data_IF_990506859848
#
_entry.id   IF_990506859848
#
_cell.length_a   1.000
_cell.length_b   1.000
_cell.length_c   1.000
_cell.angle_alpha   90.00
_cell.angle_beta   90.00
_cell.angle_gamma   90.00
#
_symmetry.space_group_name_H-M   'P 1'
#
loop_
_entity.id
_entity.type
_entity.pdbx_description
1 polymer ?
#
# COMPACT_ATOMS: atom_id res chain seq x y z
N UNK A 1 2.35 12.74 -1.25
CA UNK A 1 3.12 13.11 -0.42
C UNK A 1 2.20 14.11 0.43
N UNK A 2 2.20 14.77 1.88
CA UNK A 2 1.25 15.89 1.84
C UNK A 2 2.46 16.42 3.09
N UNK A 3 2.82 18.21 2.76
CA UNK A 3 3.47 18.92 3.94
C UNK A 3 2.16 19.84 4.21
N UNK A 4 1.76 19.95 5.82
CA UNK A 4 0.80 20.25 6.23
C UNK A 4 0.69 20.06 7.32
N UNK A 5 0.02 20.66 8.61
CA UNK A 5 -0.54 19.95 9.75
C UNK A 5 -2.04 19.93 9.55
N UNK A 6 -2.84 20.53 8.85
CA UNK A 6 -4.86 20.05 8.97
C UNK A 6 -4.88 19.86 7.31
N UNK A 7 -3.84 19.70 5.93
CA UNK A 7 -4.39 19.33 4.82
C UNK A 7 -5.91 20.26 4.45
N UNK A 8 -5.99 21.26 4.79
CA UNK A 8 -7.48 22.01 4.35
C UNK A 8 -6.21 23.68 3.61
N UNK A 9 -6.19 23.67 2.44
CA UNK A 9 -5.87 24.64 1.57
C UNK A 9 -6.73 25.32 2.32
N UNK A 10 -5.88 27.20 2.00
CA UNK A 10 -6.67 28.10 2.58
C UNK A 10 -6.79 28.12 3.77
N UNK A 11 -6.07 27.15 4.86
CA UNK A 11 -6.51 27.45 5.93
C UNK A 11 -4.57 27.25 6.63
N UNK A 12 -4.41 28.00 7.71
CA UNK A 12 -3.46 28.18 8.66
C UNK A 12 -3.60 26.94 9.70
N UNK A 13 -2.52 26.64 8.96
CA UNK A 13 -1.86 25.15 10.17
C UNK A 13 -2.33 25.81 11.39
N UNK A 14 -3.28 24.97 12.33
CA UNK A 14 -3.69 25.14 14.14
C UNK A 14 -2.25 25.46 14.69
N UNK A 15 -2.19 26.52 14.98
CA UNK A 15 -0.99 26.98 16.25
C UNK A 15 0.30 27.49 15.48
N UNK A 16 0.56 27.37 14.47
CA UNK A 16 1.35 28.04 13.41
C UNK A 16 1.88 29.63 13.91
N UNK A 17 2.44 30.08 13.69
CA UNK A 17 2.62 32.07 13.23
C UNK A 17 2.59 31.78 11.36
N UNK A 18 2.26 33.03 11.08
CA UNK A 18 2.91 33.31 9.54
C UNK A 18 4.18 33.59 9.63
N UNK A 19 5.05 33.01 8.70
CA UNK A 19 6.21 33.26 8.64
C UNK A 19 6.53 34.45 8.26
N UNK A 20 8.11 35.09 8.72
CA UNK A 20 8.48 36.50 8.49
C UNK A 20 9.25 36.63 6.67
N UNK A 21 9.38 35.83 6.04
CA UNK A 21 9.73 35.80 4.81
C UNK A 21 8.58 34.91 3.93
N UNK A 22 8.61 34.74 2.52
CA UNK A 22 8.07 34.22 1.96
C UNK A 22 8.20 32.20 2.49
N UNK A 23 7.49 31.54 2.36
CA UNK A 23 7.67 30.03 2.69
C UNK A 23 6.78 29.16 1.94
N UNK A 24 7.19 27.71 1.67
CA UNK A 24 6.15 26.73 1.17
C UNK A 24 5.51 26.20 2.11
N UNK A 25 3.69 26.37 2.72
CA UNK A 25 3.73 26.35 3.95
C UNK A 25 2.96 24.72 3.69
N UNK A 26 2.15 24.63 2.43
CA UNK A 26 1.91 23.27 2.26
C UNK A 26 2.00 22.73 0.83
N UNK A 27 2.09 21.40 0.31
CA UNK A 27 2.37 20.97 -0.72
C UNK A 27 1.89 19.67 -0.41
N UNK A 28 1.07 19.58 -1.99
CA UNK A 28 0.26 18.25 -1.82
C UNK A 28 0.96 17.63 -3.39
N UNK A 29 1.28 16.65 -3.61
CA UNK A 29 1.47 15.95 -4.50
C UNK A 29 0.75 14.44 -4.83
N UNK A 30 0.45 13.48 -5.81
CA UNK A 30 0.63 12.43 -5.59
C UNK A 30 -0.82 11.57 -4.92
N UNK A 31 -1.69 12.26 -5.38
CA UNK A 31 -2.91 11.96 -4.54
C UNK A 31 -3.30 10.68 -5.77
N UNK A 32 -3.96 9.61 -4.40
CA UNK A 32 -4.66 8.59 -5.00
C UNK A 32 -5.66 8.45 -5.89
N UNK A 33 -5.69 7.89 -7.04
CA UNK A 33 -6.72 7.53 -7.94
C UNK A 33 -6.50 8.74 -9.04
N UNK A 34 -7.26 9.56 -9.22
CA UNK A 34 -7.48 10.45 -10.56
C UNK A 34 -6.46 11.50 -10.36
N UNK A 35 -5.76 12.06 -9.13
CA UNK A 35 -5.00 12.79 -9.08
C UNK A 35 -4.93 14.01 -9.47
N UNK A 36 -6.18 14.54 -8.65
CA UNK A 36 -7.13 15.58 -9.13
C UNK A 36 -6.53 17.15 -7.63
N UNK A 37 -5.96 16.53 -7.11
CA UNK A 37 -5.38 17.32 -6.00
C UNK A 37 -4.46 17.81 -5.47
N UNK A 38 -3.63 17.83 -6.60
CA UNK A 38 -2.50 18.82 -6.67
C UNK A 38 -2.13 20.20 -6.26
N UNK A 39 -1.40 20.48 -5.22
CA UNK A 39 -1.59 22.52 -4.96
C UNK A 39 -0.03 22.35 -4.00
N UNK A 40 0.21 23.96 -4.18
CA UNK A 40 1.35 24.43 -3.40
C UNK A 40 0.92 25.36 -2.77
N UNK A 41 0.76 25.98 -1.58
CA UNK A 41 0.66 27.00 -0.35
C UNK A 41 1.69 27.36 -0.18
N UNK A 42 1.67 29.00 -0.53
CA UNK A 42 2.98 29.88 0.13
C UNK A 42 2.21 30.55 1.00
N UNK A 43 2.80 30.53 2.08
CA UNK A 43 2.71 31.70 3.20
C UNK A 43 3.79 32.51 3.49
N UNK A 44 3.38 33.96 4.13
CA UNK A 44 3.63 34.84 4.31
C UNK A 44 3.08 36.10 5.41
N UNK A 45 3.85 37.11 5.34
CA UNK A 45 2.71 38.64 5.68
C UNK A 45 1.62 39.06 4.57
N UNK A 46 0.49 38.88 5.10
CA UNK A 46 -0.33 39.42 4.35
C UNK A 46 -0.35 40.75 3.35
N UNK A 47 -1.07 40.14 2.30
CA UNK A 47 -0.65 41.83 1.36
C UNK A 47 1.05 41.41 1.17
N UNK A 48 1.63 40.62 0.97
CA UNK A 48 3.23 40.48 0.81
C UNK A 48 2.99 40.06 -0.69
N UNK A 49 3.41 41.04 -1.82
CA UNK A 49 3.84 41.26 -3.16
C UNK A 49 4.94 39.52 -3.54
N UNK A 50 4.15 39.06 -4.78
CA UNK A 50 4.75 37.52 -5.17
C UNK A 50 5.82 38.21 -6.57
N UNK A 51 6.07 39.59 -6.82
CA UNK A 51 6.55 40.19 -8.42
C UNK A 51 8.36 39.79 -7.70
N UNK A 52 8.50 39.05 -8.98
CA UNK A 52 9.86 39.09 -8.86
C UNK A 52 10.13 37.12 -8.65
N UNK A 53 9.24 36.85 -7.60
CA UNK A 53 9.07 35.18 -7.22
C UNK A 53 8.27 34.51 -8.32
N UNK A 54 9.40 33.26 -8.18
CA UNK A 54 8.80 32.05 -8.68
C UNK A 54 8.61 30.35 -8.40
N UNK A 55 7.80 30.33 -8.09
CA UNK A 55 7.78 28.48 -7.43
C UNK A 55 8.60 27.58 -9.04
N UNK A 56 9.14 27.56 -8.75
CA UNK A 56 10.22 25.91 -8.98
C UNK A 56 10.52 24.89 -8.43
N UNK A 57 10.29 23.73 -9.49
CA UNK A 57 10.78 21.82 -9.23
C UNK A 57 11.73 21.70 -9.86
N UNK A 58 12.64 21.02 -9.28
CA UNK A 58 13.73 20.66 -9.43
C UNK A 58 14.00 18.88 -9.72
N UNK A 59 14.34 18.42 -10.73
CA UNK A 59 14.16 16.76 -10.55
C UNK A 59 14.32 15.80 -11.58
N UNK A 60 13.91 14.65 -11.86
CA UNK A 60 14.31 14.00 -13.10
C UNK A 60 12.83 14.47 -14.65
N UNK A 61 13.19 13.81 -15.56
CA UNK A 61 12.45 14.33 -16.56
C UNK A 61 11.92 12.51 -17.36
N UNK A 62 12.84 11.65 -17.03
CA UNK A 62 12.42 10.34 -17.80
C UNK A 62 12.71 8.96 -17.18
N UNK A 63 11.84 7.99 -16.77
CA UNK A 63 11.80 6.99 -16.62
C UNK A 63 12.72 5.32 -17.06
N UNK A 64 14.06 5.93 -17.33
CA UNK A 64 14.50 5.15 -17.97
C UNK A 64 15.99 4.77 -17.71
N UNK A 65 16.46 3.56 -17.26
CA UNK A 65 17.19 3.18 -16.17
C UNK A 65 18.71 3.25 -16.78
N UNK A 66 18.83 4.24 -17.28
CA UNK A 66 20.88 5.42 -17.39
C UNK A 66 20.73 5.91 -16.17
N UNK A 67 21.77 6.02 -15.56
CA UNK A 67 22.81 7.07 -14.27
C UNK A 67 21.35 8.04 -14.13
N UNK A 68 21.18 8.39 -13.29
CA UNK A 68 19.44 9.20 -13.59
C UNK A 68 19.83 10.64 -13.53
N UNK A 69 19.47 11.78 -15.01
CA UNK A 69 19.75 12.86 -15.57
C UNK A 69 18.90 13.87 -14.33
N UNK A 70 19.46 13.76 -13.54
CA UNK A 70 18.48 14.34 -12.03
C UNK A 70 19.08 16.00 -12.19
N UNK A 71 18.41 16.72 -11.35
CA UNK A 71 18.62 18.74 -12.15
C UNK A 71 18.21 19.59 -12.55
N UNK A 72 16.96 18.86 -13.46
CA UNK A 72 16.27 19.39 -14.95
C UNK A 72 14.79 20.03 -13.73
N UNK A 73 14.92 21.26 -14.26
CA UNK A 73 13.64 22.34 -13.57
C UNK A 73 12.73 21.46 -14.60
N UNK A 74 11.53 20.90 -13.76
CA UNK A 74 10.76 20.45 -14.01
C UNK A 74 9.34 21.17 -14.42
N UNK A 75 8.92 22.40 -13.63
CA UNK A 75 8.09 22.94 -13.14
C UNK A 75 8.48 24.51 -13.11
N UNK A 76 8.13 25.36 -13.49
CA UNK A 76 8.27 26.92 -12.91
C UNK A 76 6.88 28.06 -13.02
N UNK A 77 6.55 28.50 -12.10
CA UNK A 77 5.71 29.39 -11.90
C UNK A 77 5.98 30.38 -12.06
N UNK A 78 5.36 31.89 -12.69
CA UNK A 78 5.61 33.06 -12.50
C UNK A 78 4.85 33.76 -11.39
N UNK A 79 4.95 33.78 -10.63
CA UNK A 79 3.42 34.80 -9.54
C UNK A 79 3.89 36.38 -9.64
N UNK A 80 4.61 36.54 -10.67
CA UNK A 80 4.63 38.57 -10.93
C UNK A 80 2.73 38.99 -10.96
N UNK A 81 2.65 39.85 -10.65
CA UNK A 81 1.61 40.62 -10.51
C UNK A 81 -0.04 40.12 -9.38
N UNK A 82 0.86 38.77 -8.44
CA UNK A 82 -0.39 38.37 -7.20
C UNK A 82 0.32 38.44 -6.11
N UNK A 83 -0.42 38.94 -5.31
CA UNK A 83 -0.20 38.86 -3.75
C UNK A 83 -0.80 38.23 -2.64
N UNK A 84 -0.11 37.67 -1.44
CA UNK A 84 -0.86 37.24 -0.43
C UNK A 84 -2.15 37.89 0.05
N UNK A 85 -2.81 36.95 0.25
CA UNK A 85 -4.59 37.16 0.90
C UNK A 85 -4.66 37.98 1.99
N UNK A 86 -5.63 38.40 2.69
CA UNK A 86 -5.87 38.62 4.00
C UNK A 86 -5.42 37.92 4.97
N UNK A 87 -5.19 36.39 4.60
CA UNK A 87 -4.56 35.39 5.46
C UNK A 87 -3.26 35.06 5.60
N UNK A 88 -2.70 35.84 4.46
CA UNK A 88 -1.31 35.83 4.37
C UNK A 88 -0.79 34.66 3.90
N UNK A 89 -1.49 34.04 2.77
CA UNK A 89 -1.77 32.50 1.97
C UNK A 89 -1.62 32.85 0.44
N UNK A 90 -0.87 32.19 -0.41
CA UNK A 90 -1.59 31.97 -1.73
C UNK A 90 -1.66 30.81 -2.31
N UNK A 91 -2.66 30.50 -3.21
CA UNK A 91 -2.60 28.86 -3.46
C UNK A 91 -2.76 28.36 -4.76
N UNK A 92 -1.41 27.63 -4.97
CA UNK A 92 -1.54 26.99 -6.74
C UNK A 92 -1.61 25.91 -6.98
N UNK A 93 -2.75 25.88 -7.52
CA UNK A 93 -3.43 24.42 -7.48
C UNK A 93 -4.01 24.40 -9.01
N UNK A 94 -4.29 23.03 -9.68
CA UNK A 94 -4.89 22.81 -10.54
C UNK A 94 -6.13 22.86 -11.09
N UNK A 95 -6.81 23.04 -12.10
CA UNK A 95 -7.95 23.46 -12.43
C UNK A 95 -9.04 22.32 -11.85
N UNK A 96 -8.47 21.57 -11.74
CA UNK A 96 -9.88 20.08 -11.26
C UNK A 96 -9.25 19.85 -9.34
N UNK A 97 -8.18 21.00 -9.18
CA UNK A 97 -8.66 21.23 -7.19
C UNK A 97 -9.90 20.61 -6.74
N UNK A 98 -10.45 19.82 -6.15
CA UNK A 98 -11.64 19.87 -5.63
C UNK A 98 -11.55 20.37 -3.94
N UNK A 99 -10.24 20.59 -3.60
CA UNK A 99 -10.33 21.05 -1.82
C UNK A 99 -10.62 22.18 -1.54
N UNK A 100 -10.16 23.39 -2.83
CA UNK A 100 -10.58 24.59 -2.41
C UNK A 100 -10.03 25.24 -3.74
N UNK A 101 -10.27 26.49 -4.21
CA UNK A 101 -10.43 27.26 -5.23
C UNK A 101 -8.98 28.31 -5.24
N UNK A 102 -8.03 27.12 -6.15
CA UNK A 102 -7.03 28.15 -6.71
C UNK A 102 -6.55 30.06 -6.44
N UNK A 103 -5.99 30.40 -5.90
CA UNK A 103 -5.20 31.73 -6.28
C UNK A 103 -5.22 31.92 -8.03
N UNK A 104 -3.93 30.55 -7.83
CA UNK A 104 -3.46 30.25 -9.60
C UNK A 104 -3.44 29.01 -9.89
N UNK A 105 -4.29 29.13 -10.88
CA UNK A 105 -4.51 28.05 -11.45
C UNK A 105 -3.26 27.34 -12.63
N UNK A 106 -2.75 26.46 -12.29
CA UNK A 106 -1.36 25.71 -12.92
C UNK A 106 -1.58 24.45 -13.11
N UNK A 107 -1.27 23.56 -14.10
CA UNK A 107 -0.98 22.12 -14.20
C UNK A 107 -0.43 21.39 -13.27
N UNK A 108 0.77 22.06 -12.60
CA UNK A 108 2.13 21.31 -11.44
C UNK A 108 2.70 20.55 -12.46
N UNK A 109 2.39 19.81 -13.10
CA UNK A 109 2.94 18.32 -13.55
C UNK A 109 4.30 18.06 -13.01
N UNK A 110 3.67 17.17 -11.79
CA UNK A 110 5.11 17.11 -10.71
C UNK A 110 5.43 15.68 -11.01
N UNK A 111 6.95 15.74 -11.53
CA UNK A 111 6.87 14.36 -12.34
C UNK A 111 7.73 13.51 -11.00
N UNK A 112 6.56 12.18 -11.29
CA UNK A 112 6.65 11.19 -10.25
C UNK A 112 8.04 10.21 -9.64
N UNK A 113 9.15 10.90 -10.57
CA UNK A 113 10.36 9.43 -10.86
C UNK A 113 11.48 9.23 -9.78
N UNK A 114 11.42 10.48 -9.42
CA UNK A 114 12.76 10.35 -8.26
C UNK A 114 12.79 11.34 -7.20
N UNK A 115 13.77 11.69 -6.18
CA UNK A 115 13.43 12.60 -5.69
C UNK A 115 13.76 14.00 -6.31
N UNK A 116 13.03 14.92 -6.00
CA UNK A 116 12.17 16.04 -6.18
C UNK A 116 12.71 17.52 -5.36
N UNK A 117 12.95 18.90 -5.83
CA UNK A 117 13.38 19.75 -4.63
C UNK A 117 12.58 20.92 -5.09
N UNK A 118 11.56 21.50 -4.22
CA UNK A 118 10.34 23.04 -4.61
C UNK A 118 11.36 23.55 -4.03
N UNK A 119 11.07 24.47 -4.42
CA UNK A 119 11.79 25.90 -4.54
C UNK A 119 10.72 27.06 -4.82
N UNK A 120 10.88 27.63 -3.59
CA UNK A 120 10.81 29.50 -3.95
C UNK A 120 11.86 30.26 -4.27
N UNK A 121 12.23 30.97 -5.52
CA UNK A 121 13.28 31.88 -5.97
C UNK A 121 13.07 33.07 -6.68
N UNK A 122 13.84 34.29 -6.62
CA UNK A 122 13.28 35.02 -6.90
C UNK A 122 14.44 35.57 -8.67
N UNK A 123 14.03 36.17 -9.20
CA UNK A 123 14.98 36.35 -10.63
C UNK A 123 15.03 35.56 -11.61
N UNK A 124 13.86 34.16 -11.60
CA UNK A 124 14.20 33.31 -12.30
C UNK A 124 14.35 33.31 -14.08
N UNK A 125 15.31 33.13 -14.41
CA UNK A 125 15.53 32.97 -15.87
C UNK A 125 15.96 31.71 -16.61
N UNK A 126 15.54 30.53 -15.88
CA UNK A 126 15.77 29.64 -16.86
C UNK A 126 14.17 28.73 -17.52
N UNK A 127 13.74 27.87 -17.77
CA UNK A 127 12.83 27.25 -18.64
C UNK A 127 12.50 25.65 -17.81
N UNK A 128 11.48 25.55 -18.14
CA UNK A 128 11.37 23.77 -18.06
C UNK A 128 11.77 22.88 -18.81
N UNK A 129 12.81 21.46 -18.27
CA UNK A 129 13.82 21.30 -19.17
C UNK A 129 15.42 21.37 -19.47
N UNK A 130 15.57 22.57 -18.68
CA UNK A 130 16.96 23.33 -18.38
C UNK A 130 17.35 22.50 -17.40
N UNK A 131 18.57 21.75 -17.86
CA UNK A 131 19.23 20.87 -16.85
C UNK A 131 20.54 21.48 -16.51
N UNK A 132 20.27 21.71 -14.53
CA UNK A 132 20.83 22.50 -13.81
C UNK A 132 22.76 21.52 -13.20
N UNK A 133 22.22 20.19 -13.42
CA UNK A 133 23.26 19.38 -12.20
C UNK A 133 23.71 18.93 -13.72
N UNK A 134 24.48 19.32 -14.85
CA UNK A 134 25.19 18.73 -15.66
C UNK A 134 26.35 17.85 -15.38
N UNK A 135 26.65 17.97 -14.93
CA UNK A 135 27.42 16.08 -14.15
C UNK A 135 26.76 15.52 -12.92
N UNK A 136 25.86 15.43 -13.12
CA UNK A 136 24.55 14.67 -12.07
C UNK A 136 25.67 14.03 -10.67
N UNK A 137 26.18 15.23 -10.34
CA UNK A 137 26.69 15.21 -8.89
C UNK A 137 26.46 15.41 -7.91
N UNK A 138 24.84 15.83 -7.87
CA UNK A 138 23.87 16.38 -6.65
C UNK A 138 23.99 18.04 -6.59
N UNK A 139 24.85 18.32 -7.19
CA UNK A 139 25.34 19.81 -7.22
C UNK A 139 24.82 20.36 -8.02
N UNK A 140 24.33 21.71 -7.71
CA UNK A 140 23.61 22.74 -9.16
C UNK A 140 25.33 23.47 -9.71
N UNK A 141 25.42 23.13 -11.04
CA UNK A 141 26.44 23.45 -11.74
C UNK A 141 25.98 25.21 -12.37
N UNK A 142 24.71 25.07 -12.51
CA UNK A 142 24.06 26.47 -12.95
C UNK A 142 22.91 27.29 -12.21
N UNK A 143 23.22 28.19 -11.98
CA UNK A 143 22.13 29.15 -10.94
C UNK A 143 21.61 29.90 -12.18
N UNK A 144 20.36 29.82 -12.21
CA UNK A 144 19.37 30.69 -12.85
C UNK A 144 18.32 31.68 -12.31
N UNK A 145 18.35 32.12 -11.05
CA UNK A 145 18.08 32.66 -9.77
C UNK A 145 18.58 33.65 -9.44
N UNK A 146 18.58 34.75 -9.27
CA UNK A 146 19.25 35.71 -8.13
C UNK A 146 19.20 35.41 -6.31
N UNK A 147 17.85 34.96 -6.28
CA UNK A 147 18.02 33.84 -4.86
C UNK A 147 16.76 33.01 -4.94
N UNK A 148 17.47 31.94 -3.33
CA UNK A 148 16.78 31.15 -2.63
C UNK A 148 15.73 31.52 -1.57
N UNK A 149 14.36 31.75 -1.56
CA UNK A 149 14.17 32.08 -0.69
C UNK A 149 13.76 31.12 0.37
N UNK A 150 12.72 29.99 -0.17
CA UNK A 150 12.61 28.85 0.54
C UNK A 150 12.87 27.55 -0.03
N UNK A 151 12.97 26.44 0.34
CA UNK A 151 13.17 25.19 -0.65
C UNK A 151 12.71 23.90 0.48
N UNK A 152 12.10 22.93 -0.04
CA UNK A 152 11.86 21.39 0.61
C UNK A 152 11.92 20.51 -0.58
N UNK A 153 12.84 19.53 0.04
CA UNK A 153 13.15 18.02 -0.91
C UNK A 153 12.25 16.83 -0.47
N UNK A 154 11.64 16.72 -0.92
CA UNK A 154 10.52 15.13 -1.14
C UNK A 154 11.70 13.87 -1.67
N UNK A 155 12.41 13.44 -0.84
CA UNK A 155 13.02 11.92 -1.01
C UNK A 155 12.44 10.82 -1.49
N UNK A 156 12.48 10.05 -2.36
CA UNK A 156 11.81 9.25 -2.30
C UNK A 156 12.51 7.28 -2.74
N UNK A 157 13.67 8.01 -2.97
CA UNK A 157 14.99 6.93 -2.68
C UNK A 157 16.56 7.32 -1.86
N UNK A 158 16.72 6.48 -1.67
CA UNK A 158 18.23 6.47 -0.95
C UNK A 158 19.06 6.94 -1.87
N UNK A 159 19.21 7.49 -3.08
CA UNK A 159 19.98 8.25 -3.40
C UNK A 159 20.29 9.67 -3.22
N UNK A 160 21.35 10.50 -3.12
CA UNK A 160 21.27 11.81 -2.70
C UNK A 160 20.81 12.87 -3.83
N UNK A 161 20.92 12.09 -5.47
CA UNK A 161 20.60 13.47 -6.25
C UNK A 161 19.55 13.47 -6.41
N UNK A 162 19.13 14.93 -6.93
CA UNK A 162 17.41 15.21 -7.24
C UNK A 162 17.03 15.75 -5.49
N UNK A 163 17.67 15.71 -4.57
CA UNK A 163 17.56 16.88 -3.34
C UNK A 163 19.08 17.84 -3.70
N UNK A 164 18.31 19.02 -3.48
CA UNK A 164 19.42 20.55 -4.01
C UNK A 164 19.15 21.42 -2.97
N UNK A 165 19.65 22.70 -3.36
CA UNK A 165 19.73 23.50 -2.06
C UNK A 165 20.07 23.78 -0.99
N UNK A 166 20.23 22.63 -0.40
CA UNK A 166 20.82 22.32 0.99
C UNK A 166 19.06 22.22 1.90
N UNK A 167 18.20 21.84 0.53
CA UNK A 167 16.75 22.20 1.46
C UNK A 167 17.09 20.62 2.41
N UNK A 168 15.94 21.34 3.07
CA UNK A 168 15.14 20.46 4.06
C UNK A 168 14.64 19.12 3.40
N UNK A 169 14.75 17.83 4.11
CA UNK A 169 14.18 17.12 3.52
C UNK A 169 13.11 16.06 4.09
N UNK A 170 12.03 16.20 3.21
CA UNK A 170 10.79 14.83 3.64
C UNK A 170 10.67 13.90 3.00
N UNK A 171 9.76 13.05 3.37
CA UNK A 171 9.75 11.65 2.61
C UNK A 171 10.43 10.65 2.84
N UNK A 172 11.03 9.16 2.72
CA UNK A 172 11.63 8.70 3.37
C UNK A 172 12.82 8.12 2.90
N UNK A 173 13.95 8.79 4.14
CA UNK A 173 15.37 8.01 3.90
C UNK A 173 14.94 6.50 3.55
N UNK A 174 14.58 6.13 2.52
CA UNK A 174 14.48 4.51 2.63
C UNK A 174 15.79 4.42 2.25
N UNK A 175 16.60 3.73 3.75
CA UNK A 175 17.63 3.04 4.11
C UNK A 175 17.38 2.33 4.70
N UNK A 176 17.56 0.98 4.15
CA UNK A 176 18.50 -0.06 4.92
C UNK A 176 19.54 0.47 5.84
N UNK A 177 19.30 1.59 6.78
CA UNK A 177 20.27 2.13 7.89
C UNK A 177 19.34 2.75 8.86
N UNK A 178 17.87 2.80 8.84
CA UNK A 178 17.00 3.71 9.68
C UNK A 178 16.35 2.43 10.21
N UNK A 179 16.06 2.55 11.61
CA UNK A 179 15.14 1.80 12.41
C UNK A 179 14.04 2.80 12.32
N UNK A 180 12.65 2.72 12.42
CA UNK A 180 11.87 2.94 13.18
C UNK A 180 11.88 2.56 14.28
N UNK A 181 12.11 4.34 15.15
CA UNK A 181 11.81 3.90 16.05
C UNK A 181 10.51 4.18 17.27
N UNK A 182 10.47 4.13 18.29
CA UNK A 182 9.25 3.99 19.16
C UNK A 182 9.08 5.22 19.83
N UNK A 183 8.24 6.35 19.97
CA UNK A 183 7.83 7.79 20.36
C UNK A 183 6.31 7.86 19.94
N UNK A 184 5.91 9.18 21.11
CA UNK A 184 5.04 9.35 20.71
C UNK A 184 4.58 10.39 18.95
N UNK A 185 2.84 9.89 18.37
CA UNK A 185 3.12 10.21 17.29
C UNK A 185 1.63 10.42 17.51
N UNK A 186 1.30 11.91 16.71
CA UNK A 186 -0.45 12.29 16.81
C UNK A 186 -1.29 11.04 15.58
N UNK A 187 -2.52 10.55 16.53
CA UNK A 187 -3.56 9.56 15.67
C UNK A 187 -3.60 9.69 13.94
N UNK A 188 -3.45 11.14 13.84
CA UNK A 188 -3.74 11.03 12.79
C UNK A 188 -2.53 11.56 11.78
N UNK A 189 -1.59 11.36 12.33
CA UNK A 189 -0.06 11.15 11.23
C UNK A 189 0.10 9.50 11.84
N UNK A 190 -0.07 9.05 11.77
CA UNK A 190 0.17 6.96 12.29
C UNK A 190 -0.15 6.54 11.16
N UNK A 191 0.46 5.70 10.38
CA UNK A 191 0.68 5.00 9.76
C UNK A 191 1.06 3.64 10.23
N UNK A 192 0.13 2.25 9.18
CA UNK A 192 0.42 1.34 9.06
C UNK A 192 2.20 0.43 8.83
N UNK A 193 2.64 -0.91 9.41
CA UNK A 193 4.13 -0.95 9.41
C UNK A 193 3.99 -1.63 8.08
N UNK A 194 4.13 -1.28 6.80
CA UNK A 194 4.80 -1.14 5.76
C UNK A 194 5.09 -0.50 5.14
N UNK A 195 5.64 -0.91 3.48
CA UNK A 195 5.72 -0.20 2.78
C UNK A 195 5.06 1.03 2.36
N UNK A 196 5.41 2.03 1.73
CA UNK A 196 4.60 3.63 1.54
C UNK A 196 3.73 3.73 0.57
N UNK A 197 4.41 3.00 -0.42
CA UNK A 197 3.41 2.38 -1.57
C UNK A 197 3.12 0.60 -1.76
N UNK A 198 2.74 0.13 -0.64
CA UNK A 198 1.95 -0.83 -0.30
C UNK A 198 0.54 -0.06 0.74
N UNK A 199 -0.23 -0.24 0.28
CA UNK A 199 -1.74 0.62 0.49
C UNK A 199 -2.34 -0.48 0.98
N UNK A 200 -2.78 -0.25 2.52
CA UNK A 200 -3.99 -1.29 2.86
C UNK A 200 -4.60 -1.39 1.96
N UNK A 201 -4.96 -2.80 1.61
CA UNK A 201 -6.03 -3.34 0.39
C UNK A 201 -7.23 -2.43 0.87
N UNK A 202 -7.86 -1.99 -0.61
CA UNK A 202 -9.87 -1.08 -0.68
C UNK A 202 -10.45 -1.94 -0.53
N UNK A 203 -10.37 -3.24 0.68
CA UNK A 203 -11.95 -3.65 1.46
C UNK A 203 -12.15 -3.39 2.78
N UNK A 204 -13.51 -4.02 3.35
CA UNK A 204 -13.88 -3.98 4.79
C UNK A 204 -12.61 -5.18 5.84
N UNK A 205 -12.00 -4.45 6.83
CA UNK A 205 -11.03 -5.38 7.74
C UNK A 205 -11.64 -6.85 8.15
N UNK A 206 -12.48 -6.51 8.46
CA UNK A 206 -13.50 -7.78 9.17
C UNK A 206 -14.11 -8.89 7.82
N UNK A 207 -14.18 -9.75 7.76
CA UNK A 207 -12.56 -10.71 8.90
C UNK A 207 -11.39 -10.68 7.86
N UNK A 208 -10.55 -11.11 8.33
CA UNK A 208 -9.10 -11.55 7.85
C UNK A 208 -9.11 -12.11 6.90
N UNK A 209 -8.58 -11.71 5.70
CA UNK A 209 -8.39 -12.83 4.25
C UNK A 209 -7.18 -13.25 4.65
N UNK A 210 -5.83 -12.99 5.14
CA UNK A 210 -4.96 -13.83 5.18
C UNK A 210 -4.59 -15.28 6.32
N UNK A 211 -5.64 -14.50 7.41
CA UNK A 211 -5.93 -15.36 8.28
C UNK A 211 -6.73 -16.89 7.90
N UNK A 212 -7.75 -16.27 7.16
CA UNK A 212 -8.08 -17.42 6.24
C UNK A 212 -7.58 -18.26 5.57
N UNK A 213 -7.24 -17.59 4.42
CA UNK A 213 -6.32 -18.03 3.26
C UNK A 213 -5.39 -18.91 3.72
N UNK A 214 -4.28 -18.86 4.65
CA UNK A 214 -3.32 -19.10 5.45
C UNK A 214 -3.74 -20.68 6.35
N UNK A 215 -4.86 -20.59 7.31
CA UNK A 215 -5.38 -21.98 8.20
C UNK A 215 -6.43 -22.68 6.71
N UNK A 216 -6.88 -22.34 5.70
CA UNK A 216 -7.24 -23.21 4.70
C UNK A 216 -5.96 -24.20 4.24
N UNK A 217 -4.77 -23.24 3.91
CA UNK A 217 -4.15 -24.08 3.39
C UNK A 217 -2.62 -24.50 4.32
N UNK A 218 -2.96 -24.31 5.66
CA UNK A 218 -2.79 -25.56 6.39
C UNK A 218 -3.44 -26.76 6.50
N UNK A 219 -4.48 -26.63 6.48
CA UNK A 219 -5.74 -27.80 6.67
C UNK A 219 -5.33 -28.54 5.30
N UNK A 220 -5.17 -27.85 4.11
CA UNK A 220 -4.77 -28.45 2.82
C UNK A 220 -3.42 -29.44 3.04
N UNK A 221 -2.11 -29.08 3.66
CA UNK A 221 -1.30 -29.42 3.44
C UNK A 221 -1.60 -30.69 4.30
N UNK A 222 -2.34 -30.63 5.42
CA UNK A 222 -2.06 -31.69 6.53
C UNK A 222 -3.02 -32.89 5.46
N UNK A 223 -3.94 -32.47 4.96
CA UNK A 223 -4.84 -33.84 4.11
C UNK A 223 -4.14 -33.87 3.00
N UNK A 224 -2.85 -33.51 2.47
CA UNK A 224 -2.35 -33.96 1.20
C UNK A 224 -1.02 -35.06 2.01
N UNK A 225 -0.50 -34.59 2.91
CA UNK A 225 0.90 -35.09 3.74
C UNK A 225 0.34 -36.44 4.57
N UNK A 226 -1.11 -36.06 4.71
CA UNK A 226 -1.78 -37.08 6.07
C UNK A 226 -0.61 -36.66 7.37
N UNK A 227 -0.40 -35.64 7.24
CA UNK A 227 0.51 -35.23 8.96
C UNK A 227 0.29 -33.80 9.29
N UNK A 228 -0.27 -33.18 10.14
CA UNK A 228 -0.28 -31.92 10.52
C UNK A 228 1.37 -30.88 10.34
N UNK A 229 2.58 -31.86 10.86
CA UNK A 229 3.54 -31.79 11.09
C UNK A 229 4.43 -31.61 9.35
N UNK A 230 5.25 -30.37 9.65
CA UNK A 230 6.19 -30.29 8.59
C UNK A 230 6.88 -31.68 7.99
N UNK A 231 7.33 -32.02 6.89
CA UNK A 231 8.36 -33.52 6.57
C UNK A 231 9.59 -32.85 7.17
N UNK A 232 9.94 -34.10 8.00
CA UNK A 232 11.42 -33.64 8.92
C UNK A 232 11.18 -33.44 9.97
N UNK A 233 9.99 -32.97 10.39
CA UNK A 233 9.41 -32.34 12.32
C UNK A 233 9.20 -30.62 11.79
N UNK A 234 10.45 -30.55 12.36
CA UNK A 234 10.98 -28.95 12.36
C UNK A 234 11.33 -28.28 11.11
N UNK A 235 10.28 -27.36 10.19
CA UNK A 235 10.81 -26.46 8.88
C UNK A 235 11.24 -25.05 9.82
N UNK A 236 12.40 -24.73 9.13
CA UNK A 236 13.32 -23.63 9.43
C UNK A 236 13.48 -22.92 7.86
N UNK A 237 12.86 -21.15 8.31
CA UNK A 237 13.59 -20.32 7.28
C UNK A 237 14.20 -19.11 8.09
N UNK A 238 15.51 -18.91 7.73
CA UNK A 238 16.53 -17.79 7.66
C UNK A 238 16.53 -16.70 7.27
N UNK A 239 15.98 -15.77 8.08
CA UNK A 239 15.97 -14.34 6.94
C UNK A 239 17.05 -14.06 7.35
N UNK A 240 17.84 -13.29 6.28
CA UNK A 240 18.96 -12.83 7.02
C UNK A 240 19.16 -11.40 7.42
N UNK A 241 20.58 -11.08 7.78
CA UNK A 241 20.13 -9.53 7.94
C UNK A 241 20.45 -8.38 7.14
N UNK A 242 19.60 -7.45 7.40
CA UNK A 242 19.41 -6.43 6.60
C UNK A 242 18.32 -6.77 5.14
N UNK A 243 17.79 -7.64 5.20
CA UNK A 243 16.65 -8.28 4.51
C UNK A 243 15.18 -7.23 4.28
N UNK A 244 15.22 -6.79 5.12
CA UNK A 244 13.46 -5.60 4.83
C UNK A 244 14.07 -4.65 3.84
N UNK A 245 12.51 -4.21 3.28
CA UNK A 245 13.03 -3.63 1.65
C UNK A 245 12.75 -2.20 2.21
N UNK A 246 11.84 -1.96 3.23
CA UNK A 246 11.62 -0.46 3.99
C UNK A 246 11.75 -0.14 5.03
N UNK A 247 12.47 -0.92 6.11
CA UNK A 247 13.47 -0.85 7.05
C UNK A 247 15.08 -1.02 7.16
N UNK A 248 15.76 -1.13 8.19
CA UNK A 248 16.68 -1.40 8.47
C UNK A 248 16.36 -2.81 9.38
N UNK A 249 16.60 -4.18 8.89
CA UNK A 249 16.62 -5.21 9.71
C UNK A 249 16.70 -6.39 8.70
N UNK A 250 16.62 -7.80 9.69
CA UNK A 250 16.64 -7.65 11.25
C UNK A 250 18.51 -7.24 11.23
N UNK A 251 18.94 -6.94 12.05
CA UNK A 251 20.26 -6.27 12.47
C UNK A 251 21.58 -7.53 12.71
N UNK A 252 20.95 -8.95 12.75
CA UNK A 252 21.40 -10.06 12.39
C UNK A 252 20.62 -11.17 12.20
N UNK A 253 21.05 -12.38 10.90
CA UNK A 253 20.08 -13.44 10.85
C UNK A 253 18.90 -13.79 11.94
N UNK A 254 17.45 -13.60 11.30
CA UNK A 254 16.75 -14.55 12.34
C UNK A 254 16.51 -15.88 11.58
N UNK A 255 16.02 -16.53 12.37
CA UNK A 255 15.58 -17.91 11.84
C UNK A 255 14.26 -18.49 12.62
N UNK A 256 13.04 -18.33 11.69
CA UNK A 256 11.77 -18.31 12.13
C UNK A 256 11.76 -20.57 11.86
N UNK A 257 10.92 -20.33 12.83
CA UNK A 257 10.90 -22.20 13.05
C UNK A 257 9.39 -22.99 13.43
N UNK A 258 8.72 -23.53 12.73
CA UNK A 258 7.89 -23.91 12.54
C UNK A 258 7.86 -26.09 12.65
N UNK A 259 6.60 -26.21 13.76
CA UNK A 259 6.66 -27.74 13.66
C UNK A 259 5.44 -28.10 12.83
N UNK A 260 4.41 -27.54 13.14
CA UNK A 260 3.25 -27.93 11.99
C UNK A 260 2.87 -26.53 11.28
N UNK A 261 2.18 -27.23 9.91
CA UNK A 261 1.32 -26.22 9.15
C UNK A 261 0.62 -24.99 9.77
N UNK A 262 -0.27 -25.54 10.86
CA UNK A 262 -0.79 -24.78 12.04
C UNK A 262 0.01 -23.35 12.30
N UNK A 263 1.33 -23.63 12.87
CA UNK A 263 1.98 -22.83 13.61
C UNK A 263 2.38 -21.76 12.78
N UNK A 264 2.67 -21.87 11.24
CA UNK A 264 3.04 -21.09 9.58
C UNK A 264 2.06 -20.35 9.60
N UNK A 265 0.91 -21.15 9.66
CA UNK A 265 -0.45 -20.51 9.52
C UNK A 265 -1.00 -19.01 10.41
N UNK A 266 -0.48 -19.90 12.01
CA UNK A 266 -0.72 -18.50 12.66
C UNK A 266 0.18 -17.73 12.67
N UNK A 267 1.11 -17.80 12.55
CA UNK A 267 2.08 -16.29 12.37
C UNK A 267 1.79 -15.54 11.15
N UNK A 268 1.38 -16.05 10.24
CA UNK A 268 0.76 -15.31 8.94
C UNK A 268 -0.25 -15.04 9.56
N UNK A 269 -1.10 -14.94 10.12
CA UNK A 269 -1.95 -13.97 10.65
C UNK A 269 -1.64 -12.87 11.30
N UNK A 270 -0.84 -13.50 12.57
CA UNK A 270 -0.39 -12.13 13.66
C UNK A 270 0.42 -10.78 13.12
N UNK A 271 1.06 -11.82 11.72
CA UNK A 271 2.17 -10.76 11.20
C UNK A 271 1.01 -9.61 10.33
N UNK A 272 -0.32 -9.35 10.07
CA UNK A 272 -0.98 -8.55 9.62
C UNK A 272 -0.96 -7.77 11.22
N UNK A 273 -1.75 -8.20 12.24
CA UNK A 273 -1.59 -7.31 13.54
C UNK A 273 -0.61 -6.77 13.66
N UNK A 274 0.70 -7.01 13.51
CA UNK A 274 2.13 -6.42 13.53
C UNK A 274 2.59 -5.26 12.74
N UNK A 275 1.27 -5.41 11.23
CA UNK A 275 2.03 -4.72 10.11
C UNK A 275 0.59 -3.77 10.38
N UNK A 276 -0.16 -3.86 11.59
CA UNK A 276 -1.24 -2.59 11.41
C UNK A 276 -2.18 -2.78 10.56
N UNK A 277 -2.53 -3.36 9.88
CA UNK A 277 -3.67 -3.70 9.46
C UNK A 277 -4.52 -4.77 9.51
N UNK A 278 -4.93 -5.30 10.42
CA UNK A 278 -6.23 -5.57 10.92
C UNK A 278 -5.70 -5.28 12.80
N UNK A 279 -6.79 -5.14 13.51
CA UNK A 279 -7.19 -5.36 14.91
C UNK A 279 -7.36 -6.90 15.42
N UNK A 280 -7.12 -7.30 16.14
CA UNK A 280 -6.76 -8.93 16.85
C UNK A 280 -8.19 -9.43 16.21
N UNK A 281 -9.45 -8.51 16.64
CA UNK A 281 -10.66 -9.07 16.73
C UNK A 281 -10.75 -9.57 14.98
N UNK A 282 -10.37 -9.40 14.19
CA UNK A 282 -10.09 -10.01 12.86
C UNK A 282 -9.67 -11.30 12.18
N UNK A 283 -8.68 -11.48 13.14
CA UNK A 283 -8.16 -12.60 12.85
C UNK A 283 -8.40 -14.13 13.17
N UNK A 284 -8.77 -13.91 14.41
CA UNK A 284 -9.57 -15.22 15.17
C UNK A 284 -10.90 -16.13 14.46
N UNK A 285 -11.64 -15.14 14.32
CA UNK A 285 -12.90 -15.65 12.95
C UNK A 285 -12.53 -15.64 11.50
N UNK A 286 -10.94 -15.14 11.21
CA UNK A 286 -10.68 -15.56 10.07
C UNK A 286 -10.23 -17.14 10.11
N UNK A 287 -9.30 -17.58 11.24
CA UNK A 287 -8.89 -18.61 11.47
C UNK A 287 -9.67 -19.79 11.35
N UNK A 288 -11.06 -18.89 12.14
CA UNK A 288 -12.23 -20.65 12.15
C UNK A 288 -12.69 -20.71 10.91
N UNK A 289 -13.09 -19.37 10.20
CA UNK A 289 -13.52 -19.91 8.90
C UNK A 289 -12.59 -20.24 7.89
N UNK A 290 -11.47 -20.44 7.71
CA UNK A 290 -10.36 -21.08 7.42
C UNK A 290 -9.98 -22.57 7.53
N UNK A 291 -10.35 -23.15 8.80
CA UNK A 291 -10.36 -24.23 9.34
C UNK A 291 -11.31 -25.56 8.53
N UNK A 292 -12.13 -24.62 8.87
CA UNK A 292 -13.85 -24.86 8.22
C UNK A 292 -13.71 -25.31 6.45
N UNK A 293 -13.44 -24.45 6.04
CA UNK A 293 -13.22 -24.26 4.34
C UNK A 293 -11.98 -25.30 4.23
N UNK A 294 -10.97 -24.98 4.94
CA UNK A 294 -9.35 -26.06 4.44
C UNK A 294 -10.13 -27.75 4.34
N UNK A 295 -10.96 -27.85 5.55
CA UNK A 295 -11.30 -29.07 5.73
C UNK A 295 -12.23 -29.97 5.02
N UNK A 296 -13.36 -28.95 4.50
CA UNK A 296 -14.30 -29.04 3.69
C UNK A 296 -13.41 -29.52 1.93
N UNK A 297 -12.73 -28.57 2.23
CA UNK A 297 -11.65 -28.79 0.50
C UNK A 297 -11.23 -30.28 0.75
N UNK A 298 -10.50 -30.39 1.39
CA UNK A 298 -9.52 -31.88 1.86
C UNK A 298 -10.59 -32.90 1.76
N UNK A 299 -11.62 -32.88 2.41
CA UNK A 299 -12.51 -33.97 2.25
C UNK A 299 -13.64 -33.91 0.55
N UNK A 300 -13.46 -32.85 0.20
CA UNK A 300 -13.82 -32.84 -1.30
C UNK A 300 -12.98 -33.33 -2.03
N UNK A 301 -11.79 -32.88 -2.30
CA UNK A 301 -10.75 -33.36 -2.92
C UNK A 301 -10.54 -34.82 -2.90
N UNK A 302 -10.38 -35.89 -1.88
CA UNK A 302 -10.80 -37.12 -1.25
C UNK A 302 -11.60 -37.77 -2.39
N UNK A 303 -12.72 -37.16 -2.15
CA UNK A 303 -13.77 -37.74 -2.60
C UNK A 303 -14.03 -37.50 -4.30
N UNK A 304 -13.77 -36.63 -4.98
CA UNK A 304 -13.19 -36.83 -6.18
C UNK A 304 -11.65 -37.41 -6.50
N UNK A 305 -10.82 -38.18 -5.48
CA UNK A 305 -9.95 -38.70 -6.05
C UNK A 305 -10.02 -40.53 -5.82
N UNK A 306 -11.27 -40.85 -5.21
CA UNK A 306 -11.98 -42.24 -4.63
C UNK A 306 -12.91 -42.36 -5.91
N UNK A 307 -13.46 -41.20 -6.40
CA UNK A 307 -14.82 -41.57 -7.03
C UNK A 307 -15.77 -41.33 -6.35
N UNK A 308 -15.90 -41.32 -4.97
CA UNK A 308 -16.80 -40.86 -3.78
C UNK A 308 -17.86 -39.80 -4.29
N UNK A 309 -17.61 -38.64 -5.23
CA UNK A 309 -18.90 -37.78 -6.24
C UNK A 309 -19.57 -38.86 -6.79
N UNK A 310 -19.52 -39.99 -6.90
CA UNK A 310 -19.84 -40.96 -7.40
C UNK A 310 -20.72 -42.11 -6.60
N UNK A 311 -20.45 -41.66 -5.00
CA UNK A 311 -20.44 -42.59 -4.31
C UNK A 311 -22.14 -42.29 -3.36
N UNK A 312 -22.78 -43.43 -3.57
CA UNK A 312 -24.10 -43.26 -2.78
C UNK A 312 -24.00 -43.33 -1.15
N UNK A 313 -22.60 -43.64 -0.35
CA UNK A 313 -22.00 -43.03 0.76
C UNK A 313 -21.78 -41.95 0.79
N UNK A 314 -22.71 -40.94 1.19
CA UNK A 314 -22.57 -39.18 0.93
C UNK A 314 -22.18 -39.06 2.22
N UNK A 315 -22.05 -39.35 3.64
CA UNK A 315 -22.01 -39.14 4.46
C UNK A 315 -20.41 -39.85 5.13
N UNK A 316 -20.02 -40.59 4.30
CA UNK A 316 -19.19 -41.55 4.71
C UNK A 316 -18.57 -41.99 6.01
N UNK A 317 -19.86 -42.65 6.28
CA UNK A 317 -19.49 -43.42 7.36
C UNK A 317 -19.45 -45.01 7.37
N UNK A 318 -19.26 -45.62 6.13
CA UNK A 318 -19.03 -46.83 5.26
C UNK A 318 -20.04 -47.38 5.24
N UNK A 319 -21.59 -46.79 4.93
CA UNK A 319 -22.57 -47.82 4.91
C UNK A 319 -23.71 -46.25 4.28
N UNK A 320 -24.30 -47.07 3.13
CA UNK A 320 -25.36 -46.48 2.49
C UNK A 320 -26.48 -46.44 2.96
N UNK A 321 -27.37 -45.36 3.54
CA UNK A 321 -28.17 -45.71 4.31
C UNK A 321 -29.12 -44.47 4.15
N UNK A 322 -30.64 -43.95 5.88
CA UNK A 322 -31.11 -43.20 5.55
C UNK A 322 -30.31 -42.08 5.90
N UNK A 323 -29.23 -41.81 6.31
CA UNK A 323 -28.33 -40.66 6.55
C UNK A 323 -28.27 -40.40 5.43
N UNK A 324 -27.34 -40.89 4.33
CA UNK A 324 -27.33 -40.31 2.56
C UNK A 324 -28.26 -40.04 1.95
N UNK A 325 -29.35 -40.80 2.15
CA UNK A 325 -30.91 -40.46 1.53
C UNK A 325 -31.05 -38.88 1.92
N UNK A 326 -31.27 -38.69 3.12
CA UNK A 326 -31.54 -37.44 4.01
C UNK A 326 -30.32 -36.15 3.50
N UNK A 327 -29.67 -36.61 2.73
CA UNK A 327 -28.73 -35.51 1.91
C UNK A 327 -28.64 -35.63 0.73
N UNK A 328 -29.16 -36.66 -0.13
CA UNK A 328 -29.14 -36.58 -1.38
C UNK A 328 -30.50 -35.86 -1.62
N UNK A 329 -31.68 -35.92 -0.69
CA UNK A 329 -32.94 -35.00 -0.65
C UNK A 329 -32.71 -33.89 -0.58
N UNK A 330 -31.79 -33.39 0.50
CA UNK A 330 -31.46 -31.96 0.50
C UNK A 330 -30.57 -31.13 -0.53
N UNK A 331 -30.26 -31.87 -0.87
CA UNK A 331 -30.18 -31.60 -2.37
C UNK A 331 -30.62 -31.59 -3.66
N UNK A 332 -32.05 -32.53 -3.72
CA UNK A 332 -33.10 -31.95 -4.98
C UNK A 332 -33.11 -31.11 -5.83
N UNK A 333 -33.10 -31.44 -7.00
CA UNK A 333 -32.80 -30.10 -7.79
C UNK A 333 -32.24 -28.96 -7.88
N UNK A 334 -30.89 -29.29 -7.08
CA UNK A 334 -29.81 -28.74 -7.36
C UNK A 334 -28.98 -28.57 -8.66
N UNK A 335 -28.18 -27.88 -9.01
CA UNK A 335 -27.46 -27.90 -10.18
C UNK A 335 -26.11 -28.38 -9.60
N UNK A 336 -25.72 -29.40 -9.54
CA UNK A 336 -24.58 -30.51 -8.97
C UNK A 336 -24.39 -29.89 -7.54
N UNK A 337 -23.78 -30.77 -7.06
CA UNK A 337 -23.29 -31.03 -5.22
C UNK A 337 -22.82 -32.48 -5.13
N UNK A 338 -22.60 -32.82 -3.92
CA UNK A 338 -22.51 -34.08 -3.21
C UNK A 338 -23.82 -34.97 -3.92
N UNK A 339 -24.76 -34.36 -3.84
CA UNK A 339 -26.07 -35.65 -4.60
C UNK A 339 -26.11 -36.24 -5.94
N UNK A 340 -25.09 -35.12 -6.32
CA UNK A 340 -25.08 -35.36 -7.88
C UNK A 340 -23.95 -37.01 -8.09
N UNK A 341 -24.82 -38.10 -8.02
CA UNK A 341 -23.85 -38.98 -8.27
C UNK A 341 -23.73 -39.60 -9.53
N UNK A 342 -24.47 -39.11 -10.61
CA UNK A 342 -24.05 -39.45 -12.08
C UNK A 342 -23.12 -38.59 -12.32
N UNK A 343 -23.12 -37.08 -12.10
CA UNK A 343 -22.57 -36.17 -12.53
C UNK A 343 -22.93 -35.44 -13.54
N UNK A 344 -23.86 -35.72 -13.97
CA UNK A 344 -24.87 -35.07 -15.17
C UNK A 344 -24.88 -33.46 -14.64
N UNK A 345 -24.77 -32.62 -13.54
CA UNK A 345 -24.82 -31.53 -13.60
C UNK A 345 -26.44 -31.70 -12.73
N UNK A 346 -27.06 -32.27 -12.43
CA UNK A 346 -28.70 -32.04 -11.66
C UNK A 346 -28.67 -33.55 -11.04
N UNK A 347 -29.14 -33.13 -9.53
CA UNK A 347 -29.52 -33.70 -8.33
C UNK A 347 -30.85 -34.48 -8.52
N UNK A 348 -31.24 -35.28 -8.83
CA UNK A 348 -32.48 -36.02 -9.35
C UNK A 348 -32.73 -37.74 -9.71
N UNK A 349 -34.04 -38.26 -9.97
CA UNK A 349 -34.04 -39.57 -9.98
C UNK A 349 -33.16 -40.14 -10.30
N UNK A 350 -32.40 -39.58 -11.31
CA UNK A 350 -30.97 -41.16 -11.67
C UNK A 350 -29.99 -40.77 -10.41
N UNK A 351 -29.58 -39.89 -9.68
CA UNK A 351 -28.70 -40.23 -8.60
C UNK A 351 -29.26 -40.84 -7.30
N UNK A 352 -30.62 -40.65 -7.27
CA UNK A 352 -31.61 -41.45 -5.90
C UNK A 352 -31.42 -42.84 -6.48
N UNK A 353 -31.38 -43.23 -7.74
CA UNK A 353 -31.38 -44.36 -8.25
C UNK A 353 -29.93 -45.49 -8.18
N UNK A 354 -29.08 -44.64 -8.45
CA UNK A 354 -27.42 -44.61 -7.86
C UNK A 354 -27.51 -45.02 -6.19
N UNK A 355 -28.37 -43.86 -5.27
CA UNK A 355 -27.66 -44.48 -3.80
C UNK A 355 -28.58 -45.69 -3.61
N UNK A 356 -29.82 -45.91 -4.10
CA UNK A 356 -30.81 -47.04 -3.79
C UNK A 356 -29.97 -47.91 -4.37
N UNK A 357 -29.25 -48.26 -5.56
CA UNK A 357 -28.34 -49.46 -5.94
C UNK A 357 -27.31 -50.07 -5.09
N UNK A 358 -26.84 -48.91 -4.78
CA UNK A 358 -25.99 -49.60 -2.93
C UNK A 358 -26.44 -49.65 -2.12
N UNK A 359 -27.65 -49.62 -1.64
CA UNK A 359 -27.94 -49.74 -0.11
C UNK A 359 -27.76 -50.55 0.51
N UNK A 360 -27.45 -50.86 1.86
CA UNK A 360 -27.02 -51.59 3.14
C UNK A 360 -25.79 -51.54 3.57
#
# INVERSE_FOLDING_TARGET
WDLGGDHTPEKKNPGLSLPASLEIAELRNAQQGADLDEYVEIAGQPGTSLDNVWFIVIGDEVQTGVPDSQGRVQTAVDLTGHTLDENGLFLIGRGSLSLATPDLVNLLNFKEIGNVTYALVTGFTGYPGLDLDIFDNGNIDITVWSSVLDAIALRRNGNPQGVYLGAPTLGPVASKTQTYGVGWQLADRWMTYQASNFVTPPFPGYVSGHSTFSRSGAEALTGITGSPYFPGGLFNYTIPADWLKFEFGPSTPVTFQWVTYYDASDEAGESRIWGGIHPPVDDIPGRIAGDEVGKRVVERVKALYSGEYLSPDINGDGVVDGADLGLLLGQWGSNGGFGDLNGDGLVDGADLGLLLGDWG
#
